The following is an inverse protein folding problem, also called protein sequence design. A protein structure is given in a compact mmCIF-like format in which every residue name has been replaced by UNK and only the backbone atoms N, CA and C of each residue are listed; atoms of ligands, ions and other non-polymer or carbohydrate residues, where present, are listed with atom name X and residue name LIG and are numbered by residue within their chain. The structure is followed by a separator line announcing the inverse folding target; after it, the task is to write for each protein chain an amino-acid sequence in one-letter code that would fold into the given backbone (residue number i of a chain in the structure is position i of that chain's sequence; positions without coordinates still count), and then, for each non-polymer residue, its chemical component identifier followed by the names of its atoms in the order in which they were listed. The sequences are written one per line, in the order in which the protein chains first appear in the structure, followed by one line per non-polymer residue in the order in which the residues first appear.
data_IF_424100175015
#
_entry.id   IF_424100175015
#
_cell.length_a   1.000
_cell.length_b   1.000
_cell.length_c   1.000
_cell.angle_alpha   90.00
_cell.angle_beta   90.00
_cell.angle_gamma   90.00
#
_symmetry.space_group_name_H-M   'P 1'
#
loop_
_entity.id
_entity.type
_entity.pdbx_description
1 polymer ?
#
# COMPACT_ATOMS: atom_id res chain seq x y z
N UNK A 1 9.94 22.81 -38.55
CA UNK A 1 9.21 23.04 -37.19
C UNK A 1 8.58 22.17 -36.33
N UNK A 2 8.56 22.12 -35.14
CA UNK A 2 8.60 20.60 -34.85
C UNK A 2 6.57 21.10 -33.92
N UNK A 3 6.19 20.81 -34.23
CA UNK A 3 4.80 21.33 -33.59
C UNK A 3 4.67 20.53 -32.24
N UNK A 4 5.08 21.41 -30.88
CA UNK A 4 4.83 21.26 -29.97
C UNK A 4 3.22 21.24 -29.57
N UNK A 5 2.07 20.17 -29.91
CA UNK A 5 0.87 19.66 -29.55
C UNK A 5 1.32 19.12 -27.89
N UNK A 6 0.68 20.02 -27.23
CA UNK A 6 0.63 19.96 -25.65
C UNK A 6 0.10 18.35 -25.46
N UNK A 7 1.05 17.78 -24.40
CA UNK A 7 1.05 16.21 -24.58
C UNK A 7 -0.67 16.36 -23.23
N UNK A 8 -0.83 17.16 -23.38
CA UNK A 8 -1.65 17.48 -21.81
C UNK A 8 -3.65 17.51 -21.77
N UNK A 9 -4.20 16.89 -22.94
CA UNK A 9 -5.52 16.77 -22.86
C UNK A 9 -5.82 15.39 -23.20
N UNK A 10 -5.73 14.26 -22.67
CA UNK A 10 -6.15 13.41 -22.76
C UNK A 10 -5.98 12.28 -21.33
N UNK A 11 -8.00 12.04 -20.61
CA UNK A 11 -7.71 11.81 -19.21
C UNK A 11 -6.62 10.64 -18.94
N UNK A 12 -6.03 10.11 -18.04
CA UNK A 12 -4.59 9.12 -18.15
C UNK A 12 -5.85 7.94 -17.77
N UNK A 13 -5.30 6.94 -18.57
CA UNK A 13 -6.56 5.88 -18.84
C UNK A 13 -6.49 4.91 -17.26
N UNK A 14 -7.08 4.25 -16.75
CA UNK A 14 -7.02 3.33 -15.94
C UNK A 14 -5.70 2.26 -15.51
N UNK A 15 -5.25 1.81 -16.45
CA UNK A 15 -4.29 1.04 -16.49
C UNK A 15 -2.90 2.12 -16.30
N UNK A 16 -3.09 3.61 -16.68
CA UNK A 16 -1.76 4.45 -16.35
C UNK A 16 -1.93 4.81 -14.69
N UNK A 17 -3.33 5.07 -14.48
CA UNK A 17 -3.42 5.47 -13.07
C UNK A 17 -2.79 4.33 -12.49
N UNK A 18 -3.39 2.97 -12.43
CA UNK A 18 -2.53 1.63 -11.48
C UNK A 18 -1.68 1.42 -11.75
N UNK A 19 -1.09 2.20 -12.55
CA UNK A 19 0.97 1.77 -12.76
C UNK A 19 1.57 3.11 -11.77
N UNK A 20 1.04 4.43 -11.91
CA UNK A 20 1.40 5.11 -11.12
C UNK A 20 1.25 5.42 -9.82
N UNK A 21 0.07 4.48 -9.32
CA UNK A 21 -0.72 4.10 -7.81
C UNK A 21 0.51 3.28 -7.16
N UNK A 22 1.13 2.17 -8.17
CA UNK A 22 1.27 0.85 -7.67
C UNK A 22 2.76 1.31 -7.15
N UNK A 23 3.70 2.38 -8.13
CA UNK A 23 4.79 2.77 -8.50
C UNK A 23 4.89 4.10 -7.09
N UNK A 24 4.18 4.56 -7.14
CA UNK A 24 4.21 5.64 -5.69
C UNK A 24 3.91 5.11 -4.69
N UNK A 25 3.40 4.12 -3.97
CA UNK A 25 3.17 3.36 -2.88
C UNK A 25 4.40 2.47 -3.15
N UNK A 26 4.93 1.84 -3.64
CA UNK A 26 6.39 1.12 -3.97
C UNK A 26 7.39 2.19 -3.59
N UNK A 27 7.57 3.21 -3.87
CA UNK A 27 8.78 4.45 -3.56
C UNK A 27 8.41 4.39 -2.13
N UNK A 28 7.00 5.01 -1.55
CA UNK A 28 6.68 5.51 -0.29
C UNK A 28 7.32 4.22 0.46
N UNK A 29 6.94 2.73 0.19
CA UNK A 29 7.32 1.39 1.06
C UNK A 29 9.03 1.28 1.00
N UNK A 30 9.28 1.64 -0.04
CA UNK A 30 11.24 1.78 0.20
C UNK A 30 11.48 2.65 0.61
N UNK A 31 11.03 3.86 0.85
CA UNK A 31 11.50 5.03 1.58
C UNK A 31 11.50 4.48 3.05
N UNK A 32 10.41 4.31 3.21
CA UNK A 32 9.61 4.06 5.23
C UNK A 32 10.23 2.61 5.57
N UNK A 33 10.99 1.76 4.72
CA UNK A 33 11.45 1.05 4.93
C UNK A 33 13.21 0.77 5.05
N UNK A 34 13.62 2.05 3.85
CA UNK A 34 15.54 2.22 4.44
C UNK A 34 15.29 2.77 5.66
N UNK A 35 14.12 3.99 5.86
CA UNK A 35 14.09 4.01 7.38
C UNK A 35 14.37 3.74 8.81
N UNK A 36 13.53 2.62 8.37
CA UNK A 36 14.21 1.77 9.77
C UNK A 36 14.88 0.89 9.78
N UNK A 37 16.06 0.61 8.71
CA UNK A 37 17.05 0.69 8.63
C UNK A 37 18.05 1.30 8.78
N UNK A 38 17.58 2.45 8.74
CA UNK A 38 18.95 3.42 9.57
C UNK A 38 18.52 3.83 10.86
N UNK A 39 17.57 3.88 11.68
CA UNK A 39 16.88 4.45 12.59
C UNK A 39 16.57 3.31 13.57
N UNK A 40 16.03 2.09 13.02
CA UNK A 40 15.34 1.31 13.98
C UNK A 40 16.28 0.25 15.20
N UNK A 41 17.48 0.56 14.41
CA UNK A 41 18.56 -0.91 14.42
C UNK A 41 18.41 -2.29 15.03
N UNK A 42 16.55 -2.24 14.44
CA UNK A 42 15.99 -4.07 14.40
C UNK A 42 15.94 -4.47 12.78
N UNK A 43 16.18 -3.72 11.58
CA UNK A 43 15.82 -3.85 10.88
C UNK A 43 17.26 -3.82 9.72
N UNK A 44 17.47 -4.98 9.25
CA UNK A 44 19.10 -4.58 8.24
C UNK A 44 18.78 -5.70 7.06
N UNK A 45 19.17 -4.69 6.01
CA UNK A 45 19.44 -5.34 4.56
C UNK A 45 20.63 -4.60 4.05
N UNK A 46 20.98 -5.36 3.08
CA UNK A 46 22.50 -5.67 2.89
C UNK A 46 22.75 -4.84 1.94
N UNK A 47 21.77 -4.19 0.84
CA UNK A 47 21.98 -3.32 -0.11
C UNK A 47 20.50 -2.79 -0.70
N UNK A 48 20.60 -1.69 -1.01
CA UNK A 48 19.60 -0.57 -1.69
C UNK A 48 18.71 -1.63 -2.92
N UNK A 49 19.68 -2.03 -3.52
CA UNK A 49 18.77 -2.82 -4.44
C UNK A 49 17.60 -4.19 -3.63
N UNK A 50 18.51 -5.09 -2.46
CA UNK A 50 17.80 -5.70 -2.02
C UNK A 50 16.61 -5.20 -0.94
N UNK A 51 16.58 -3.66 -0.47
CA UNK A 51 15.20 -2.97 0.14
C UNK A 51 14.04 -2.50 -0.92
N UNK A 52 14.67 -2.39 -2.36
CA UNK A 52 13.85 -2.03 -3.26
C UNK A 52 12.85 -3.63 -3.69
N UNK A 53 13.61 -5.07 -3.76
CA UNK A 53 12.93 -5.99 -3.77
C UNK A 53 12.23 -6.43 -2.78
N UNK A 54 12.58 -6.03 -1.54
CA UNK A 54 12.18 -6.55 -0.03
C UNK A 54 10.64 -5.20 -0.33
N UNK A 55 10.56 -4.30 -0.43
CA UNK A 55 9.48 -3.33 -0.26
C UNK A 55 8.35 -3.58 -1.53
N UNK A 56 8.49 -4.36 -2.80
CA UNK A 56 7.71 -4.81 -3.31
C UNK A 56 7.13 -5.81 -2.87
N UNK A 57 7.84 -6.73 -2.41
CA UNK A 57 7.81 -8.32 -2.29
C UNK A 57 6.47 -7.87 -0.73
N UNK A 58 6.58 -7.06 0.24
CA UNK A 58 6.08 -6.83 0.99
C UNK A 58 4.63 -6.32 0.65
N UNK A 59 4.75 -5.15 -0.25
CA UNK A 59 3.68 -4.59 -1.19
C UNK A 59 2.76 -5.53 -1.96
N UNK A 60 3.30 -6.37 -2.54
CA UNK A 60 2.94 -7.76 -3.12
C UNK A 60 2.23 -8.43 -2.37
N UNK A 61 2.59 -8.45 -0.85
CA UNK A 61 2.16 -9.66 0.04
C UNK A 61 1.35 -9.16 0.95
N UNK A 62 1.16 -7.72 1.22
CA UNK A 62 -0.25 -6.67 1.72
C UNK A 62 -1.13 -7.18 0.75
N UNK A 63 -0.94 -6.68 -0.57
CA UNK A 63 -2.04 -6.89 -1.28
C UNK A 63 -2.83 -8.29 -1.31
N UNK A 64 -2.17 -9.59 -1.68
CA UNK A 64 -2.35 -10.87 -1.50
C UNK A 64 -3.41 -10.90 -0.73
N UNK A 65 -2.69 -10.43 0.89
CA UNK A 65 -3.32 -11.04 2.37
C UNK A 65 -4.75 -10.38 2.21
N UNK A 66 -5.20 -9.02 1.84
CA UNK A 66 -6.42 -8.23 1.89
C UNK A 66 -7.00 -9.31 0.01
N UNK A 67 -6.87 -9.78 -0.72
CA UNK A 67 -7.48 -10.10 -1.75
C UNK A 67 -7.86 -11.92 -1.23
N UNK A 68 -6.81 -12.62 -0.40
CA UNK A 68 -7.41 -13.70 0.30
C UNK A 68 -8.40 -13.01 0.88
N UNK A 69 -8.35 -12.20 1.99
CA UNK A 69 -9.34 -11.68 3.34
C UNK A 69 -10.70 -11.95 2.17
N UNK A 70 -10.50 -10.78 1.28
CA UNK A 70 -12.18 -10.54 0.51
C UNK A 70 -12.69 -11.85 -0.29
N UNK A 71 -11.78 -12.81 -1.00
CA UNK A 71 -12.47 -13.85 -1.20
C UNK A 71 -12.68 -15.06 -0.26
N UNK A 72 -12.14 -15.09 0.94
CA UNK A 72 -12.50 -15.98 1.90
C UNK A 72 -14.00 -15.47 2.76
N UNK A 73 -13.98 -14.12 2.67
CA UNK A 73 -15.35 -13.37 3.51
C UNK A 73 -15.98 -13.87 2.60
N UNK A 74 -16.22 -13.83 1.33
CA UNK A 74 -17.39 -13.77 -0.12
C UNK A 74 -17.51 -15.05 -0.07
N UNK A 75 -16.62 -15.93 0.27
CA UNK A 75 -16.88 -17.37 -0.19
C UNK A 75 -17.65 -17.86 1.31
N UNK A 76 -17.57 -17.92 1.97
CA UNK A 76 -18.15 -17.75 3.52
C UNK A 76 -19.56 -16.86 3.88
N UNK A 77 -19.51 -15.94 3.42
CA UNK A 77 -20.72 -15.20 3.56
C UNK A 77 -22.17 -15.86 2.51
N UNK A 78 -21.89 -16.39 1.53
CA UNK A 78 -22.66 -17.27 0.07
C UNK A 78 -23.16 -18.11 0.49
N UNK A 79 -23.18 -19.09 2.17
CA UNK A 79 -23.52 -20.22 2.01
C UNK A 79 -23.60 -20.50 3.59
N UNK A 80 -25.29 -21.00 3.75
CA UNK A 80 -25.52 -21.14 4.98
C UNK A 80 -25.39 -22.22 5.76
N UNK A 81 -24.73 -22.76 6.79
CA UNK A 81 -24.09 -23.86 7.89
C UNK A 81 -23.38 -23.69 8.57
N UNK A 82 -23.92 -24.60 9.90
CA UNK A 82 -22.84 -24.33 10.94
C UNK A 82 -21.33 -24.56 11.22
N UNK A 83 -20.99 -25.56 10.04
CA UNK A 83 -19.70 -25.31 9.79
C UNK A 83 -18.69 -24.73 8.75
N UNK A 84 -19.56 -23.67 7.84
CA UNK A 84 -19.23 -22.68 7.24
C UNK A 84 -19.37 -21.50 8.46
N UNK A 85 -19.71 -21.17 9.38
CA UNK A 85 -19.49 -20.63 10.60
C UNK A 85 -18.38 -20.63 11.24
N UNK A 86 -17.73 -22.22 11.49
CA UNK A 86 -16.52 -22.35 12.37
C UNK A 86 -15.55 -22.36 11.12
N UNK A 87 -15.65 -22.61 9.94
CA UNK A 87 -14.42 -22.65 8.78
C UNK A 87 -14.33 -20.98 8.98
N UNK A 88 -15.27 -19.92 8.49
CA UNK A 88 -15.09 -18.39 8.62
C UNK A 88 -14.41 -18.14 9.74
N UNK A 89 -14.86 -18.25 11.09
CA UNK A 89 -14.01 -17.87 12.00
C UNK A 89 -12.47 -19.01 12.12
N UNK A 90 -12.17 -20.01 11.46
CA UNK A 90 -11.05 -20.54 11.42
C UNK A 90 -10.00 -20.02 10.47
N UNK A 91 -11.07 -19.29 9.34
CA UNK A 91 -9.60 -18.83 8.14
C UNK A 91 -9.78 -17.13 8.67
N UNK A 92 -10.44 -16.65 9.10
CA UNK A 92 -10.16 -15.41 9.69
C UNK A 92 -9.34 -15.20 10.85
N UNK A 93 -9.45 -15.87 11.64
CA UNK A 93 -7.93 -16.49 12.69
C UNK A 93 -6.87 -17.04 11.86
N UNK A 94 -6.58 -17.81 11.18
CA UNK A 94 -5.60 -18.38 10.36
C UNK A 94 -4.96 -17.17 9.61
N UNK A 95 -6.13 -16.60 8.83
CA UNK A 95 -5.04 -15.25 8.12
C UNK A 95 -4.82 -14.13 9.22
N UNK A 96 -5.35 -13.57 10.47
CA UNK A 96 -4.89 -12.82 11.04
C UNK A 96 -3.64 -13.28 11.83
N UNK A 97 -3.49 -14.19 12.29
CA UNK A 97 -2.07 -14.90 12.99
C UNK A 97 -1.41 -15.37 11.46
N UNK A 98 -1.73 -16.66 10.73
CA UNK A 98 -0.87 -16.86 9.95
C UNK A 98 -0.38 -15.79 8.63
N UNK A 99 -0.89 -14.58 8.30
CA UNK A 99 -0.31 -13.61 7.82
C UNK A 99 0.60 -13.46 7.63
N UNK A 100 0.96 -13.26 9.37
CA UNK A 100 2.51 -12.16 10.13
C UNK A 100 3.54 -13.38 9.88
N UNK A 101 3.29 -14.77 9.51
CA UNK A 101 4.80 -15.57 10.02
C UNK A 101 4.64 -16.16 8.26
N UNK A 102 3.75 -15.95 7.80
CA UNK A 102 3.86 -15.76 5.99
C UNK A 102 4.82 -15.26 5.63
N UNK A 103 4.50 -13.57 6.19
CA UNK A 103 5.29 -12.41 5.65
C UNK A 103 6.97 -12.65 5.85
N UNK A 104 7.04 -13.08 6.90
CA UNK A 104 8.58 -13.43 7.42
C UNK A 104 8.97 -14.27 6.95
N UNK A 105 8.42 -15.24 6.52
CA UNK A 105 9.22 -16.87 5.95
C UNK A 105 9.26 -16.53 4.38
N UNK A 106 8.05 -15.71 3.48
CA UNK A 106 8.72 -15.35 2.47
C UNK A 106 9.73 -14.32 2.09
N UNK A 107 9.62 -13.44 3.13
CA UNK A 107 11.21 -12.01 3.30
C UNK A 107 12.25 -13.62 3.35
N UNK A 108 12.18 -14.37 4.51
CA UNK A 108 13.48 -15.33 4.71
C UNK A 108 13.55 -16.36 3.06
N UNK A 109 12.60 -16.87 2.89
CA UNK A 109 12.98 -17.75 1.23
C UNK A 109 13.76 -16.76 -0.02
N UNK A 110 12.49 -15.57 0.15
CA UNK A 110 12.90 -14.30 -1.11
C UNK A 110 14.90 -14.49 -0.50
N UNK A 111 15.37 -13.99 0.38
CA UNK A 111 15.89 -12.93 0.35
C UNK A 111 17.30 -13.57 1.59
N UNK A 112 17.11 -14.64 2.26
CA UNK A 112 17.78 -15.69 2.99
C UNK A 112 18.36 -14.33 4.26
N UNK A 113 19.73 -14.47 4.33
CA UNK A 113 20.02 -13.62 5.28
C UNK A 113 20.32 -11.87 4.90
N UNK A 114 20.16 -11.35 4.24
CA UNK A 114 20.21 -10.50 3.04
C UNK A 114 18.83 -9.18 3.89
N UNK A 115 17.51 -9.75 4.43
CA UNK A 115 16.93 -8.81 5.06
C UNK A 115 16.47 -9.82 6.63
N UNK A 116 17.23 -8.59 7.45
CA UNK A 116 16.81 -9.04 8.56
C UNK A 116 15.95 -8.28 9.17
N UNK A 117 14.84 -9.10 9.96
CA UNK A 117 13.70 -8.45 11.20
C UNK A 117 14.51 -8.92 12.70
N UNK A 118 15.05 -7.99 13.25
CA UNK A 118 15.74 -8.63 14.47
C UNK A 118 14.97 -7.56 15.27
N UNK A 119 14.86 -8.29 16.67
CA UNK A 119 14.11 -7.69 17.96
C UNK A 119 13.15 -8.47 18.47
N UNK A 120 11.72 -8.51 19.59
CA UNK A 120 10.56 -9.31 19.65
C UNK A 120 10.31 -9.87 19.21
N UNK A 121 10.02 -11.64 19.65
CA UNK A 121 9.46 -12.17 18.62
C UNK A 121 9.77 -12.60 17.16
N UNK A 122 11.36 -12.24 17.35
CA UNK A 122 11.98 -13.24 16.02
C UNK A 122 11.25 -12.22 14.58
N UNK A 123 11.43 -11.15 15.05
CA UNK A 123 11.52 -9.65 14.60
C UNK A 123 10.01 -9.54 14.00
N UNK A 124 9.20 -10.09 14.40
CA UNK A 124 8.08 -10.31 14.43
C UNK A 124 7.50 -8.71 14.84
N UNK A 125 7.03 -7.92 15.36
CA UNK A 125 6.93 -6.67 15.99
C UNK A 125 7.49 -5.69 15.06
N UNK A 126 9.06 -5.83 14.77
CA UNK A 126 9.53 -5.34 14.11
C UNK A 126 8.59 -5.00 12.28
N UNK A 127 8.62 -6.04 12.13
CA UNK A 127 7.96 -6.00 10.98
C UNK A 127 6.66 -5.74 10.96
N UNK A 128 5.87 -5.92 12.13
CA UNK A 128 4.53 -5.24 12.56
C UNK A 128 4.19 -4.15 12.27
N UNK A 129 5.68 -3.30 13.13
CA UNK A 129 6.04 -1.61 12.85
C UNK A 129 5.98 -1.05 11.46
N UNK A 130 6.95 -1.99 11.00
CA UNK A 130 6.74 -1.58 9.48
C UNK A 130 6.06 -1.68 8.41
N UNK A 131 5.21 -2.33 8.80
CA UNK A 131 4.05 -2.42 8.20
C UNK A 131 2.60 -1.59 8.15
N UNK A 132 2.83 -1.24 9.53
CA UNK A 132 1.54 -0.64 10.09
C UNK A 132 2.23 1.36 9.76
N UNK A 133 3.68 1.31 9.64
CA UNK A 133 3.96 2.28 8.85
C UNK A 133 4.23 2.87 7.52
N UNK A 134 4.07 1.81 7.11
CA UNK A 134 4.40 1.67 5.37
C UNK A 134 2.44 2.09 5.17
N UNK A 135 1.51 1.34 5.69
CA UNK A 135 0.15 1.62 5.36
C UNK A 135 -0.20 3.20 5.82
N UNK A 136 0.32 3.41 7.46
CA UNK A 136 -0.43 5.19 7.18
C UNK A 136 0.69 5.71 6.67
N UNK A 137 1.38 5.71 6.01
CA UNK A 137 2.54 6.43 5.06
C UNK A 137 2.11 7.16 3.77
N UNK A 138 1.29 5.64 2.84
CA UNK A 138 0.44 5.09 1.49
C UNK A 138 -0.39 6.47 1.86
N UNK A 139 -1.44 5.80 3.05
CA UNK A 139 -2.96 6.74 3.34
C UNK A 139 -2.49 8.24 3.64
N UNK A 140 -1.65 8.18 4.30
CA UNK A 140 -1.40 9.79 4.43
C UNK A 140 -0.95 10.59 3.20
N UNK A 141 -0.38 9.65 1.78
CA UNK A 141 0.45 10.96 0.80
C UNK A 141 -1.01 10.67 -0.12
N UNK A 142 -1.86 9.48 0.04
CA UNK A 142 -3.28 9.56 -1.02
C UNK A 142 -3.57 10.77 -0.43
N UNK A 143 -4.13 10.51 0.88
CA UNK A 143 -5.14 11.51 1.63
C UNK A 143 -4.35 13.62 1.09
N UNK A 144 -3.22 13.49 1.56
CA UNK A 144 -2.97 14.69 0.92
C UNK A 144 -2.73 15.08 -0.86
N UNK A 145 -2.79 13.80 -1.76
CA UNK A 145 -3.23 13.87 -3.08
C UNK A 145 -4.75 14.50 -3.16
N UNK A 146 -5.78 13.76 -2.20
CA UNK A 146 -6.88 14.32 -2.51
C UNK A 146 -7.53 15.23 -2.21
N UNK A 147 -6.84 16.09 -0.99
CA UNK A 147 -6.92 17.20 -0.36
C UNK A 147 -6.46 18.36 -1.45
N UNK A 148 -5.51 18.25 -1.78
CA UNK A 148 -5.11 19.01 -2.90
C UNK A 148 -5.64 19.37 -4.13
N UNK A 149 -6.93 18.25 -4.91
CA UNK A 149 -7.63 18.38 -5.65
C UNK A 149 -8.82 19.01 -5.35
N UNK A 150 -9.14 19.09 -4.44
CA UNK A 150 -10.62 19.38 -3.61
C UNK A 150 -10.23 21.21 -3.70
N UNK A 151 -9.20 21.69 -3.14
CA UNK A 151 -8.78 23.09 -3.24
C UNK A 151 -9.14 23.42 -4.73
N UNK A 152 -8.66 22.95 -6.00
CA UNK A 152 -8.62 23.99 -7.05
C UNK A 152 -10.73 23.71 -7.59
N UNK A 153 -10.83 22.57 -7.21
CA UNK A 153 -12.97 22.96 -7.67
C UNK A 153 -13.57 23.59 -6.54
N UNK A 154 -13.12 24.06 -5.52
CA UNK A 154 -13.65 25.40 -4.25
C UNK A 154 -13.05 26.49 -5.28
N UNK A 155 -11.77 26.66 -5.55
CA UNK A 155 -11.20 27.89 -6.41
C UNK A 155 -11.89 28.33 -7.34
N UNK A 156 -12.25 27.30 -8.40
CA UNK A 156 -12.81 27.33 -9.79
C UNK A 156 -14.29 27.80 -9.24
N UNK A 157 -15.35 27.12 -8.81
CA UNK A 157 -16.23 27.36 -8.51
C UNK A 157 -16.77 29.21 -7.84
N UNK A 158 -15.91 29.48 -7.29
CA UNK A 158 -15.78 30.73 -6.18
C UNK A 158 -16.02 31.70 -7.23
N UNK A 159 -14.69 31.41 -8.32
CA UNK A 159 -14.46 32.62 -9.39
C UNK A 159 -15.53 32.86 -10.78
N UNK A 160 -16.02 31.25 -11.12
CA UNK A 160 -17.19 31.43 -11.91
C UNK A 160 -18.46 32.19 -11.90
N UNK A 161 -18.81 32.17 -10.55
CA UNK A 161 -19.65 33.19 -9.30
C UNK A 161 -19.59 33.83 -9.75
N UNK A 162 -18.72 35.03 -9.38
CA UNK A 162 -18.41 36.42 -9.76
C UNK A 162 -18.00 36.69 -11.15
N UNK A 163 -17.76 35.85 -11.60
CA UNK A 163 -17.83 36.64 -13.70
C UNK A 163 -19.08 36.83 -14.10
N UNK A 164 -20.04 35.73 -13.74
CA UNK A 164 -21.60 35.87 -14.40
C UNK A 164 -22.63 37.32 -13.32
N UNK A 165 -22.01 37.31 -12.29
CA UNK A 165 -22.05 38.05 -11.01
C UNK A 165 -21.60 39.76 -11.85
N UNK A 166 -20.71 39.93 -11.95
CA UNK A 166 -20.11 41.63 -12.46
C UNK A 166 -20.07 41.41 -14.13
N UNK A 167 -21.33 40.88 -15.04
CA UNK A 167 -22.03 41.06 -15.85
C UNK A 167 -23.32 41.37 -16.24
N UNK A 168 -23.71 41.76 -15.17
CA UNK A 168 -25.30 42.23 -14.86
C UNK A 168 -25.26 43.31 -14.41
#
# INVERSE_FOLDING_TARGET
MISAMPLTAEAPSNKQRLLVRYFTATLIDLVVLNLFVEYSGNVSIDSFTTSLLAAVLLQVLLKLTLAIEHKVAAYFEAKPGALMRFLRFFFAWLLLFGSKFVILEALAVAFGDKVRFDGALHGLVTLIAVIVTMLIAEEAVVRFYYRLGESDSSSKSATDGKEVDAAQ
#
